data_IF_482465945526
#
_entry.id   IF_482465945526
#
_cell.length_a   1.000
_cell.length_b   1.000
_cell.length_c   1.000
_cell.angle_alpha   90.00
_cell.angle_beta   90.00
_cell.angle_gamma   90.00
#
_symmetry.space_group_name_H-M   'P 1'
#
loop_
_entity.id
_entity.type
_entity.pdbx_description
1 polymer ?
#
# COMPACT_ATOMS: atom_id res chain seq x y z
N UNK A 1 -17.64 6.02 0.15
CA UNK A 1 -16.92 7.15 0.58
C UNK A 1 -16.96 8.05 -0.93
N UNK A 2 -17.60 9.47 -0.72
CA UNK A 2 -17.23 10.45 -1.94
C UNK A 2 -15.99 11.09 -1.75
N UNK A 3 -15.05 12.07 -2.82
CA UNK A 3 -13.91 12.47 -2.67
C UNK A 3 -14.44 13.77 -1.73
N UNK A 4 -15.50 14.16 -1.05
CA UNK A 4 -15.68 14.93 -0.19
C UNK A 4 -15.44 14.32 1.25
N UNK A 5 -15.99 13.00 1.46
CA UNK A 5 -15.65 11.89 2.57
C UNK A 5 -14.39 11.99 2.78
N UNK A 6 -13.23 11.62 1.45
CA UNK A 6 -11.70 11.45 1.41
C UNK A 6 -11.18 12.57 2.08
N UNK A 7 -11.53 13.96 1.70
CA UNK A 7 -10.76 14.97 1.88
C UNK A 7 -11.01 15.39 3.36
N UNK A 8 -12.48 15.41 3.82
CA UNK A 8 -12.65 15.68 5.30
C UNK A 8 -11.02 14.90 6.28
N UNK A 9 -11.58 13.45 5.89
CA UNK A 9 -10.54 12.49 6.59
C UNK A 9 -9.12 12.56 6.38
N UNK A 10 -8.67 13.12 5.33
CA UNK A 10 -7.53 13.81 5.26
C UNK A 10 -7.23 15.28 5.82
N UNK A 11 -7.93 15.55 6.39
CA UNK A 11 -7.95 16.46 7.12
C UNK A 11 -7.89 16.15 8.53
N UNK A 12 -8.49 15.30 8.75
CA UNK A 12 -7.97 14.67 10.52
C UNK A 12 -6.74 13.82 10.42
N UNK A 13 -6.42 13.36 9.62
CA UNK A 13 -5.12 12.99 9.41
C UNK A 13 -3.88 14.14 9.35
N UNK A 14 -4.38 14.75 8.70
CA UNK A 14 -3.41 16.40 8.90
C UNK A 14 -3.11 17.00 10.42
N UNK A 15 -3.94 16.78 10.71
CA UNK A 15 -4.67 17.37 12.35
C UNK A 15 -3.99 16.40 12.98
N UNK A 16 -3.80 15.07 13.06
CA UNK A 16 -2.69 13.79 13.67
C UNK A 16 -1.21 14.12 13.44
N UNK A 17 -1.17 14.80 12.52
CA UNK A 17 0.45 14.95 11.93
C UNK A 17 0.95 13.24 10.87
N UNK A 18 -0.24 12.66 10.75
CA UNK A 18 -0.40 11.38 10.19
C UNK A 18 0.36 11.68 8.14
N UNK A 19 0.95 10.57 7.94
CA UNK A 19 1.10 10.51 6.32
C UNK A 19 -0.24 9.68 5.85
N UNK A 20 -0.79 10.14 4.59
CA UNK A 20 -1.40 9.25 3.59
C UNK A 20 -0.80 8.37 3.02
N UNK A 21 -1.65 7.32 2.51
CA UNK A 21 -1.28 6.54 1.11
C UNK A 21 -2.39 6.23 0.75
N UNK A 22 -2.32 6.25 -0.76
CA UNK A 22 -3.37 6.11 -1.22
C UNK A 22 -3.05 4.38 -1.91
N UNK A 23 -4.19 3.69 -1.79
CA UNK A 23 -3.86 2.33 -2.00
C UNK A 23 -4.94 1.52 -2.25
N UNK A 24 -5.54 0.26 -2.57
CA UNK A 24 -6.61 0.06 -2.87
C UNK A 24 -6.55 -0.95 -3.99
N UNK A 25 -7.40 -1.09 -4.98
CA UNK A 25 -7.13 -2.38 -6.38
C UNK A 25 -6.41 -1.00 -6.92
N UNK A 26 -6.55 0.24 -7.50
CA UNK A 26 -6.34 1.24 -8.25
C UNK A 26 -6.39 2.38 -8.26
N UNK A 27 -5.91 3.33 -6.99
CA UNK A 27 -6.86 4.69 -6.91
C UNK A 27 -6.65 5.47 -7.88
N UNK A 28 -5.79 5.50 -8.78
CA UNK A 28 -6.24 6.42 -10.40
C UNK A 28 -7.30 6.22 -11.01
N UNK A 29 -8.23 5.16 -10.33
CA UNK A 29 -9.47 4.93 -11.09
C UNK A 29 -10.27 5.69 -10.26
N UNK A 30 -10.36 6.33 -9.44
CA UNK A 30 -11.08 6.79 -8.35
C UNK A 30 -11.51 7.88 -9.46
N UNK A 31 -12.52 8.73 -9.02
CA UNK A 31 -13.39 9.98 -9.97
C UNK A 31 -13.28 11.09 -9.62
N UNK A 32 -12.81 11.17 -8.37
CA UNK A 32 -12.02 12.27 -7.57
C UNK A 32 -10.77 12.62 -7.53
N UNK A 33 -10.04 11.68 -7.82
CA UNK A 33 -8.10 11.09 -7.69
C UNK A 33 -7.57 12.37 -7.53
N UNK A 34 -7.41 13.19 -8.90
CA UNK A 34 -7.16 14.37 -8.66
C UNK A 34 -7.42 15.29 -7.59
N UNK A 35 -8.84 15.49 -7.43
CA UNK A 35 -8.85 16.45 -6.17
C UNK A 35 -8.64 15.93 -5.31
N UNK A 36 -8.50 14.95 -4.46
CA UNK A 36 -8.19 14.25 -3.43
C UNK A 36 -6.63 14.40 -3.26
N UNK A 37 -5.82 13.61 -4.43
CA UNK A 37 -4.29 14.73 -4.58
C UNK A 37 -4.24 15.63 -3.95
N UNK A 38 -4.50 16.67 -5.09
CA UNK A 38 -4.50 18.01 -4.94
C UNK A 38 -5.00 18.76 -3.72
N UNK A 39 -5.87 18.26 -2.93
CA UNK A 39 -6.12 18.20 -1.51
C UNK A 39 -5.26 18.26 -0.34
N UNK A 40 -4.37 16.86 -0.71
CA UNK A 40 -3.99 16.17 0.70
C UNK A 40 -1.90 16.98 0.44
N UNK A 41 -2.00 17.32 -0.96
CA UNK A 41 -0.58 18.60 -1.28
C UNK A 41 -0.63 19.77 -0.36
N UNK A 42 -1.98 20.11 -1.38
CA UNK A 42 -2.29 21.64 -0.20
C UNK A 42 -2.40 21.79 1.31
N UNK A 43 -2.64 20.85 2.04
CA UNK A 43 -2.72 20.39 3.33
C UNK A 43 -1.08 20.21 3.66
N UNK A 44 -0.21 19.48 2.50
CA UNK A 44 1.18 19.75 3.05
C UNK A 44 1.49 18.19 3.71
N UNK A 45 0.42 17.76 3.68
CA UNK A 45 0.64 16.02 4.33
C UNK A 45 1.48 15.28 2.85
N UNK A 46 2.50 15.01 3.79
CA UNK A 46 3.22 13.91 3.00
C UNK A 46 2.16 12.49 2.49
N UNK A 47 2.51 11.94 1.12
CA UNK A 47 1.73 11.19 0.09
C UNK A 47 1.97 10.47 -0.52
N UNK A 48 2.04 9.09 -0.13
CA UNK A 48 2.09 7.95 -1.21
C UNK A 48 1.31 7.57 -2.35
N UNK A 49 1.32 7.46 -2.92
CA UNK A 49 0.55 6.59 -4.60
C UNK A 49 1.05 5.04 -4.60
N UNK A 50 0.22 4.34 -4.25
CA UNK A 50 0.65 3.26 -4.53
C UNK A 50 -0.36 2.52 -5.95
N UNK A 51 -0.12 2.45 -7.08
CA UNK A 51 -0.51 2.48 -8.15
C UNK A 51 0.48 1.48 -9.27
N UNK A 52 -0.78 0.78 -9.89
CA UNK A 52 0.12 -0.48 -10.84
C UNK A 52 0.57 0.38 -11.78
N UNK A 53 1.04 1.87 -11.94
CA UNK A 53 1.63 2.77 -13.25
C UNK A 53 1.10 2.30 -14.75
N UNK A 54 -0.39 1.34 -14.56
CA UNK A 54 -0.67 1.43 -15.70
C UNK A 54 -1.33 2.03 -16.53
N UNK A 55 -2.11 3.20 -16.29
CA UNK A 55 -2.82 3.92 -16.75
C UNK A 55 -3.14 5.10 -15.85
N UNK A 56 -2.26 6.06 -16.04
CA UNK A 56 -1.58 7.21 -15.53
C UNK A 56 -2.17 8.34 -16.61
N UNK A 57 -2.78 9.05 -16.61
CA UNK A 57 -3.83 10.66 -17.34
C UNK A 57 -1.95 11.57 -17.36
N UNK A 58 -1.86 11.94 -18.55
CA UNK A 58 -1.23 12.68 -19.09
C UNK A 58 -1.23 14.13 -18.13
N UNK A 59 -2.75 14.60 -18.25
CA UNK A 59 -2.48 15.96 -16.82
C UNK A 59 -2.50 15.69 -15.67
N UNK A 60 -1.96 14.40 -15.16
CA UNK A 60 -1.50 14.40 -14.12
C UNK A 60 -0.26 14.35 -12.95
N UNK A 61 0.38 14.23 -14.58
CA UNK A 61 2.24 14.29 -14.19
C UNK A 61 2.84 15.44 -13.14
N UNK A 62 1.93 17.00 -13.86
CA UNK A 62 2.56 18.05 -13.17
C UNK A 62 1.84 17.97 -11.52
N UNK A 63 0.48 17.32 -11.15
CA UNK A 63 0.20 16.58 -10.09
C UNK A 63 1.16 15.84 -9.05
N UNK A 64 1.41 14.71 -9.50
CA UNK A 64 2.33 13.82 -9.27
C UNK A 64 3.66 14.31 -8.81
N UNK A 65 4.26 15.56 -9.97
CA UNK A 65 5.72 16.36 -9.68
C UNK A 65 5.64 17.08 -8.20
N UNK A 66 4.60 17.26 -7.90
CA UNK A 66 4.73 18.32 -6.39
C UNK A 66 5.14 17.83 -5.25
N UNK A 67 6.20 18.64 -4.50
CA UNK A 67 6.56 18.02 -3.46
C UNK A 67 6.07 17.57 -2.44
N UNK A 68 6.25 16.76 -1.65
CA UNK A 68 5.52 16.04 -0.65
C UNK A 68 4.97 14.65 -0.95
N UNK A 69 4.62 14.76 -2.73
CA UNK A 69 4.25 13.41 -3.62
C UNK A 69 5.29 12.33 -3.72
N UNK A 70 4.99 11.03 -3.22
CA UNK A 70 5.54 9.76 -3.71
C UNK A 70 4.81 8.79 -4.46
N UNK A 71 5.50 7.92 -5.40
CA UNK A 71 4.68 7.33 -6.09
C UNK A 71 5.40 5.76 -5.43
N UNK A 72 4.27 4.51 -5.29
CA UNK A 72 4.74 3.38 -4.79
C UNK A 72 4.19 2.38 -6.14
N UNK A 73 5.26 1.17 -6.44
CA UNK A 73 4.28 0.18 -7.54
C UNK A 73 4.58 -1.30 -7.21
N UNK A 74 3.82 -2.06 -8.32
CA UNK A 74 4.22 -3.75 -7.76
C UNK A 74 5.03 -3.63 -9.07
N UNK A 75 6.40 -4.51 -9.35
CA UNK A 75 6.40 -4.79 -10.60
C UNK A 75 7.17 -6.82 -10.11
N UNK A 76 6.78 -7.65 -11.51
CA UNK A 76 6.79 -8.90 -11.32
C UNK A 76 7.83 -9.64 -12.16
N UNK A 77 8.23 -9.34 -13.05
CA UNK A 77 9.41 -9.88 -13.86
C UNK A 77 9.66 -8.71 -15.02
N UNK A 78 11.12 -9.09 -15.69
CA UNK A 78 11.82 -8.33 -16.47
C UNK A 78 11.15 -9.14 -17.65
N UNK A 79 10.14 -9.91 -18.40
CA UNK A 79 9.96 -10.74 -19.10
C UNK A 79 8.78 -9.98 -19.04
N UNK A 80 8.55 -9.51 -20.69
CA UNK A 80 6.83 -9.16 -20.69
C UNK A 80 5.57 -10.08 -20.63
N UNK A 81 6.36 -11.48 -20.54
CA UNK A 81 4.94 -12.11 -21.08
C UNK A 81 4.58 -13.05 -20.03
N UNK A 82 5.56 -12.89 -18.74
CA UNK A 82 5.44 -13.30 -17.61
C UNK A 82 4.51 -12.03 -16.56
N UNK A 83 5.22 -11.17 -16.75
CA UNK A 83 4.57 -9.41 -16.13
C UNK A 83 2.97 -9.33 -16.40
N UNK A 84 2.84 -10.40 -17.65
CA UNK A 84 1.16 -9.69 -19.01
C UNK A 84 0.69 -11.27 -18.05
N UNK A 85 0.97 -12.05 -17.66
CA UNK A 85 0.79 -13.24 -17.09
C UNK A 85 -0.04 -12.99 -15.90
N UNK A 86 1.25 -12.69 -14.48
CA UNK A 86 0.75 -12.05 -13.60
C UNK A 86 -0.18 -10.97 -13.12
N UNK A 87 -0.21 -9.80 -13.95
CA UNK A 87 -1.38 -9.20 -13.85
C UNK A 87 -2.28 -8.75 -14.73
N UNK A 88 -2.77 -10.26 -15.68
CA UNK A 88 -3.75 -10.56 -16.07
C UNK A 88 -3.85 -9.50 -17.14
N UNK A 89 -2.97 -8.96 -18.08
CA UNK A 89 -2.99 -7.64 -18.45
C UNK A 89 -1.81 -7.96 -19.74
N UNK A 90 -2.24 -8.24 -21.43
CA UNK A 90 -0.99 -8.13 -21.92
C UNK A 90 -0.47 -6.27 -22.40
N UNK A 91 0.78 -6.05 -22.50
CA UNK A 91 1.14 -4.96 -22.71
C UNK A 91 1.09 -4.32 -21.44
N UNK A 92 1.38 -4.65 -19.88
CA UNK A 92 1.08 -4.37 -18.68
C UNK A 92 2.62 -3.83 -18.60
N UNK A 93 3.78 -5.07 -18.97
CA UNK A 93 4.98 -4.66 -18.88
C UNK A 93 5.47 -3.31 -19.35
N UNK A 94 5.42 -3.16 -20.94
CA UNK A 94 6.18 -1.88 -21.46
C UNK A 94 5.23 -0.74 -20.88
N UNK A 95 3.84 -0.47 -20.57
CA UNK A 95 3.49 0.67 -20.21
C UNK A 95 3.76 0.91 -19.37
N UNK A 96 3.94 -0.08 -17.55
CA UNK A 96 4.26 0.46 -16.23
C UNK A 96 5.65 0.49 -16.88
N UNK A 97 6.61 0.05 -17.48
CA UNK A 97 7.84 0.77 -17.40
C UNK A 97 8.29 2.07 -17.52
N UNK A 98 7.53 2.44 -18.83
CA UNK A 98 7.53 3.87 -19.89
C UNK A 98 6.78 4.85 -18.79
N UNK A 99 5.80 4.35 -17.53
CA UNK A 99 5.10 5.29 -16.97
C UNK A 99 6.24 5.53 -15.27
N UNK A 100 6.99 4.23 -15.02
CA UNK A 100 8.16 4.37 -13.84
C UNK A 100 9.41 5.08 -14.73
N UNK A 101 9.74 4.93 -16.00
CA UNK A 101 11.05 5.77 -16.28
C UNK A 101 9.90 7.25 -16.34
N UNK A 102 9.19 7.43 -16.86
CA UNK A 102 8.67 8.71 -16.77
C UNK A 102 8.67 9.69 -15.24
N UNK A 103 8.19 8.95 -14.76
CA UNK A 103 8.30 9.16 -13.19
C UNK A 103 9.24 9.30 -12.56
N UNK A 104 10.38 8.41 -12.75
CA UNK A 104 12.16 8.93 -12.43
C UNK A 104 12.07 10.33 -13.23
N UNK A 105 12.26 10.35 -14.33
CA UNK A 105 12.61 11.21 -15.54
C UNK A 105 11.98 12.64 -14.61
N UNK A 106 10.87 12.89 -14.19
CA UNK A 106 10.65 13.74 -13.63
C UNK A 106 11.03 14.41 -12.58
N UNK A 107 12.04 13.38 -11.49
CA UNK A 107 12.06 13.08 -10.09
C UNK A 107 11.50 13.07 -9.35
N UNK A 108 10.62 12.38 -9.43
CA UNK A 108 8.99 11.94 -8.19
C UNK A 108 9.98 11.04 -7.82
N UNK A 109 9.83 10.87 -6.46
CA UNK A 109 10.67 9.67 -5.47
C UNK A 109 9.62 8.14 -5.99
N UNK A 110 9.95 7.31 -6.12
CA UNK A 110 9.96 5.75 -6.92
C UNK A 110 10.21 5.20 -5.42
N UNK A 111 9.32 3.84 -5.04
CA UNK A 111 9.38 2.93 -4.55
C UNK A 111 8.87 1.82 -5.47
N UNK A 112 9.11 0.32 -5.14
CA UNK A 112 9.00 -0.84 -6.60
C UNK A 112 8.76 -1.31 -5.10
N UNK A 113 7.92 -2.50 -5.50
CA UNK A 113 7.78 -4.13 -4.22
C UNK A 113 7.42 -5.36 -5.55
N UNK A 114 8.61 -6.21 -5.50
CA UNK A 114 8.75 -6.91 -6.50
C UNK A 114 8.05 -8.47 -5.51
N UNK A 115 6.78 -8.79 -6.06
CA UNK A 115 6.35 -10.37 -5.27
C UNK A 115 6.55 -11.49 -6.23
N UNK A 116 7.11 -12.74 -5.69
CA UNK A 116 7.46 -13.80 -5.95
C UNK A 116 6.00 -14.22 -5.86
N UNK A 117 5.43 -14.68 -7.41
CA UNK A 117 4.13 -15.44 -8.03
C UNK A 117 4.43 -16.83 -8.49
N UNK A 118 5.04 -16.72 -9.27
CA UNK A 118 5.92 -17.87 -10.19
C UNK A 118 6.89 -18.85 -9.14
N UNK A 119 6.71 -20.21 -9.95
CA UNK A 119 8.22 -20.58 -9.54
C UNK A 119 8.62 -20.12 -10.91
N UNK A 120 10.06 -20.45 -9.93
CA UNK A 120 11.29 -19.78 -11.03
C UNK A 120 11.35 -18.47 -11.53
N UNK A 121 10.28 -17.58 -10.55
CA UNK A 121 10.12 -16.47 -11.14
C UNK A 121 12.16 -15.75 -11.39
N UNK A 122 12.09 -14.74 -12.55
CA UNK A 122 13.41 -13.91 -12.19
C UNK A 122 13.42 -12.71 -11.17
N UNK A 123 13.20 -13.15 -10.12
CA UNK A 123 13.30 -11.97 -9.08
C UNK A 123 14.55 -10.86 -9.29
N UNK A 124 16.05 -11.18 -9.61
CA UNK A 124 17.08 -10.64 -9.77
C UNK A 124 16.88 -9.55 -10.58
N UNK A 125 16.45 -10.09 -12.04
CA UNK A 125 16.63 -9.87 -12.80
C UNK A 125 15.25 -8.40 -13.03
N UNK A 126 14.24 -8.86 -12.70
CA UNK A 126 13.31 -8.28 -12.48
C UNK A 126 13.56 -6.52 -11.44
N UNK A 127 14.48 -7.00 -10.32
CA UNK A 127 15.19 -6.16 -9.60
C UNK A 127 16.33 -5.01 -10.79
N UNK A 128 16.93 -5.99 -11.36
CA UNK A 128 17.94 -4.96 -12.55
C UNK A 128 17.66 -4.22 -12.88
N UNK A 129 16.33 -4.90 -13.76
CA UNK A 129 15.81 -4.36 -14.67
C UNK A 129 15.14 -2.56 -13.83
N UNK A 130 14.46 -2.59 -13.23
CA UNK A 130 13.78 -1.31 -12.12
C UNK A 130 14.77 -0.36 -11.96
N UNK A 131 15.97 -0.96 -11.82
CA UNK A 131 17.33 -0.15 -10.94
C UNK A 131 17.42 0.43 -11.98
N UNK A 132 17.75 -0.20 -13.78
CA UNK A 132 18.10 0.32 -14.75
C UNK A 132 17.32 1.71 -14.93
N UNK A 133 15.93 1.65 -15.01
CA UNK A 133 14.86 2.95 -14.69
C UNK A 133 15.38 3.65 -14.30
N UNK A 134 16.70 3.88 -13.06
CA UNK A 134 16.80 4.98 -11.88
C UNK A 134 15.76 4.77 -10.55
N UNK A 135 15.29 3.51 -10.34
CA UNK A 135 14.43 3.35 -9.54
C UNK A 135 15.51 2.73 -8.44
N UNK A 136 15.38 3.71 -7.54
CA UNK A 136 16.77 3.30 -5.92
C UNK A 136 15.77 2.34 -4.47
N UNK A 137 14.98 2.54 -4.35
CA UNK A 137 14.18 1.94 -3.30
C UNK A 137 13.45 0.69 -3.98
N UNK A 138 14.13 -0.22 -4.15
CA UNK A 138 13.52 -1.56 -4.81
C UNK A 138 12.71 -2.73 -3.66
N UNK A 139 12.42 -2.94 -3.13
CA UNK A 139 11.89 -4.41 -2.52
C UNK A 139 11.59 -5.46 -2.55
N UNK A 140 11.84 -6.47 -2.37
CA UNK A 140 11.19 -8.12 -2.84
C UNK A 140 10.64 -8.95 -1.63
N UNK A 141 9.36 -9.10 -2.17
CA UNK A 141 8.54 -9.33 -0.65
C UNK A 141 7.85 -10.78 -1.39
N UNK A 142 7.47 -11.75 -0.62
CA UNK A 142 6.66 -13.62 -0.65
C UNK A 142 4.89 -12.82 -0.79
N UNK A 143 4.52 -14.03 -0.95
CA UNK A 143 3.01 -14.20 -1.11
C UNK A 143 2.32 -14.10 0.22
N UNK A 144 2.06 -13.56 0.44
CA UNK A 144 0.93 -13.82 2.08
C UNK A 144 0.01 -14.42 2.18
N UNK A 145 -0.44 -15.51 2.98
CA UNK A 145 -2.19 -16.10 2.89
C UNK A 145 -2.81 -15.02 3.35
N UNK A 146 -2.92 -13.98 3.28
CA UNK A 146 -4.02 -12.94 3.72
C UNK A 146 -4.84 -12.00 2.29
N UNK A 147 -5.55 -12.13 2.70
CA UNK A 147 -6.61 -11.27 1.35
C UNK A 147 -7.19 -12.10 0.60
N UNK A 148 -6.76 -11.58 -0.61
CA UNK A 148 -7.10 -11.86 -2.21
C UNK A 148 -6.44 -13.28 -2.52
N UNK A 149 -5.23 -13.64 -1.63
CA UNK A 149 -4.25 -14.65 -1.50
C UNK A 149 -4.78 -16.01 -0.58
N UNK A 150 -6.08 -15.40 -0.13
CA UNK A 150 -6.30 -16.52 1.14
C UNK A 150 -6.79 -17.27 0.34
N UNK A 151 -7.05 -18.97 0.77
CA UNK A 151 -7.53 -20.16 -0.23
C UNK A 151 -8.23 -20.97 1.36
N UNK A 152 -10.00 -20.98 1.38
CA UNK A 152 -10.11 -21.63 2.21
C UNK A 152 -10.38 -21.47 3.57
N UNK A 153 -9.34 -20.81 4.26
CA UNK A 153 -9.41 -20.73 5.52
C UNK A 153 -10.03 -19.50 6.43
N UNK A 154 -10.27 -19.31 7.19
CA UNK A 154 -11.06 -18.01 8.35
C UNK A 154 -9.66 -17.42 8.37
N UNK A 155 -9.60 -16.13 8.60
CA UNK A 155 -8.42 -14.89 8.74
C UNK A 155 -8.16 -14.92 10.17
N UNK A 156 -7.06 -15.46 9.85
CA UNK A 156 -6.55 -15.68 11.67
C UNK A 156 -5.58 -14.31 12.29
N UNK A 157 -6.21 -13.48 12.77
CA UNK A 157 -5.18 -12.61 13.75
C UNK A 157 -3.49 -12.99 14.00
N UNK A 158 -3.19 -14.28 14.06
CA UNK A 158 -2.07 -15.01 14.43
C UNK A 158 -1.14 -14.84 13.59
N UNK A 159 -1.95 -15.13 11.75
CA UNK A 159 -0.50 -14.39 10.94
C UNK A 159 -0.52 -13.15 10.86
N UNK A 160 -0.84 -11.93 11.26
CA UNK A 160 -0.74 -10.78 11.05
C UNK A 160 0.71 -10.60 11.61
N UNK A 161 1.79 -9.49 11.10
CA UNK A 161 2.47 -9.39 11.43
C UNK A 161 3.14 -8.47 12.88
N UNK A 162 2.38 -7.96 13.69
CA UNK A 162 2.08 -8.18 15.17
C UNK A 162 2.24 -5.98 15.35
N UNK A 163 2.16 -5.71 14.33
CA UNK A 163 2.17 -4.00 14.09
C UNK A 163 1.49 -3.60 13.62
N UNK A 164 -0.24 -4.49 13.59
CA UNK A 164 -1.67 -3.53 12.63
C UNK A 164 -1.98 -2.81 14.05
N UNK A 165 -2.35 -1.62 13.36
CA UNK A 165 -3.01 -0.84 14.48
C UNK A 165 -1.56 -0.24 15.36
N UNK A 166 -0.37 -0.41 15.35
CA UNK A 166 0.55 0.33 15.70
C UNK A 166 1.13 1.41 14.95
N UNK A 167 0.49 2.63 15.49
CA UNK A 167 0.66 4.18 14.56
C UNK A 167 0.62 3.86 12.65
N UNK A 168 -0.83 3.05 12.62
CA UNK A 168 -1.22 2.91 11.40
C UNK A 168 -2.37 2.43 11.68
N UNK A 169 -3.19 2.67 10.03
CA UNK A 169 -4.70 2.14 10.12
C UNK A 169 -4.93 2.36 8.82
N UNK A 170 -6.23 1.54 8.67
CA UNK A 170 -6.62 1.58 7.52
C UNK A 170 -8.20 1.92 7.28
N UNK A 171 -8.59 2.56 5.98
CA UNK A 171 -9.89 2.74 5.95
C UNK A 171 -10.42 2.30 4.77
N UNK A 172 -11.25 1.99 4.46
CA UNK A 172 -11.74 1.12 3.12
C UNK A 172 -13.16 2.18 2.48
N UNK A 173 -12.83 2.00 1.17
CA UNK A 173 -13.22 2.66 0.30
C UNK A 173 -15.62 2.91 0.91
N UNK A 174 -16.28 1.99 1.63
CA UNK A 174 -16.97 2.12 2.40
C UNK A 174 -17.01 3.22 3.74
N UNK A 175 -15.67 3.41 4.18
CA UNK A 175 -15.66 4.16 5.59
C UNK A 175 -14.95 3.05 6.36
N UNK A 176 -15.07 1.41 6.27
CA UNK A 176 -14.76 1.05 7.38
C UNK A 176 -13.30 1.12 7.84
N UNK A 177 -12.79 1.49 9.21
CA UNK A 177 -11.87 1.55 9.45
C UNK A 177 -11.04 0.04 10.51
N UNK A 178 -9.62 -0.16 10.31
CA UNK A 178 -8.80 -1.31 10.34
C UNK A 178 -7.93 -1.63 10.93
N UNK A 179 -7.35 -2.22 11.30
CA UNK A 179 -5.69 -1.94 11.92
C UNK A 179 -4.69 -1.69 11.18
N UNK A 180 -4.83 -2.70 9.88
CA UNK A 180 -3.90 -2.06 8.88
C UNK A 180 -4.92 -3.22 7.37
N UNK A 181 -4.58 -2.78 6.32
CA UNK A 181 -5.01 -3.44 5.05
C UNK A 181 -5.07 -4.37 4.97
N UNK A 182 -3.94 -5.33 5.94
CA UNK A 182 -3.86 -6.94 5.69
C UNK A 182 -4.69 -7.29 6.96
N UNK A 183 -5.58 -6.32 7.98
CA UNK A 183 -6.73 -6.86 8.61
C UNK A 183 -8.08 -6.55 8.29
N UNK A 184 -8.39 -6.54 6.70
CA UNK A 184 -9.20 -6.15 6.81
C UNK A 184 -10.88 -6.50 6.95
N UNK A 185 -10.65 -7.46 7.28
CA UNK A 185 -12.12 -8.57 8.80
C UNK A 185 -12.25 -7.70 9.78
N UNK A 186 -11.11 -6.96 10.39
CA UNK A 186 -11.10 -6.67 11.83
C UNK A 186 -11.80 -5.25 12.10
N UNK A 187 -12.58 -5.03 11.29
CA UNK A 187 -13.47 -3.38 11.64
C UNK A 187 -13.83 -3.47 13.01
N UNK A 188 -13.34 -1.90 13.14
CA UNK A 188 -13.44 -1.34 14.93
C UNK A 188 -14.76 -0.21 14.51
N UNK A 189 -14.98 -0.32 13.67
CA UNK A 189 -15.75 1.12 13.28
C UNK A 189 -15.82 1.84 11.45
N UNK A 190 -16.97 2.81 11.80
CA UNK A 190 -16.85 3.55 9.77
C UNK A 190 -16.90 5.10 9.95
N UNK A 191 -16.10 5.96 9.35
CA UNK A 191 -15.75 7.49 9.64
C UNK A 191 -16.91 8.22 9.09
N UNK A 192 -17.89 7.08 8.69
CA UNK A 192 -19.58 8.09 7.90
C UNK A 192 -20.11 8.08 9.48
N UNK A 193 -19.98 6.96 9.81
CA UNK A 193 -20.94 7.10 11.19
C UNK A 193 -20.48 7.79 12.69
N UNK A 194 -18.98 7.77 12.79
CA UNK A 194 -18.39 7.96 13.60
C UNK A 194 -17.01 8.38 13.53
N UNK A 195 -16.55 9.79 14.40
CA UNK A 195 -15.31 10.31 14.34
C UNK A 195 -14.18 9.45 14.54
N UNK A 196 -13.03 9.34 13.44
CA UNK A 196 -11.90 8.87 13.35
C UNK A 196 -11.11 8.34 14.77
N UNK A 197 -11.28 9.50 15.88
CA UNK A 197 -10.50 9.70 16.95
C UNK A 197 -11.55 8.89 18.15
N UNK A 198 -12.85 8.55 17.74
CA UNK A 198 -13.65 7.97 19.10
C UNK A 198 -13.43 6.62 18.45
N UNK A 199 -13.14 6.27 17.22
CA UNK A 199 -13.36 4.58 16.49
C UNK A 199 -11.55 4.47 17.00
N UNK A 200 -10.83 5.10 16.92
CA UNK A 200 -9.26 4.81 17.72
C UNK A 200 -9.05 4.68 19.07
N UNK A 201 -10.46 5.79 19.41
CA UNK A 201 -10.10 5.58 21.03
C UNK A 201 -10.97 3.97 21.81
N UNK A 202 -11.76 3.68 20.90
CA UNK A 202 -12.94 2.58 21.03
C UNK A 202 -12.53 1.53 21.98
N UNK A 203 -13.80 0.49 22.63
CA UNK A 203 -13.26 -0.84 22.77
C UNK A 203 -12.77 -1.71 21.90
N UNK A 204 -13.57 -1.02 20.57
CA UNK A 204 -13.23 -2.23 19.40
C UNK A 204 -11.94 -1.99 18.59
N UNK A 205 -11.72 -1.18 18.68
CA UNK A 205 -10.03 -1.17 18.32
C UNK A 205 -8.66 -1.72 19.22
N UNK A 206 -9.30 -1.25 20.67
CA UNK A 206 -8.59 -2.13 21.63
C UNK A 206 -8.72 -3.59 21.92
N UNK A 207 -9.74 -4.14 21.82
CA UNK A 207 -10.29 -5.53 21.70
C UNK A 207 -9.54 -6.22 20.31
N UNK A 208 -9.22 -5.38 19.02
CA UNK A 208 -8.73 -6.09 18.13
C UNK A 208 -7.34 -6.19 17.88
N UNK A 209 -6.58 -5.17 18.79
CA UNK A 209 -5.06 -4.65 18.94
C UNK A 209 -4.82 -5.86 19.95
N UNK A 210 -5.96 -6.48 21.40
CA UNK A 210 -5.23 -7.75 22.14
C UNK A 210 -5.30 -8.66 20.94
N UNK A 211 -6.01 -9.25 20.02
CA UNK A 211 -5.67 -10.15 19.09
C UNK A 211 -5.17 -10.25 18.52
N UNK A 212 -4.33 -9.12 17.68
CA UNK A 212 -3.08 -9.34 17.08
C UNK A 212 -1.57 -9.82 17.76
N UNK A 213 -0.83 -10.60 17.93
CA UNK A 213 0.31 -11.18 18.55
C UNK A 213 1.75 -10.05 18.87
N UNK A 214 1.75 -9.55 19.52
CA UNK A 214 3.04 -9.11 19.51
C UNK A 214 4.00 -9.20 19.15
N UNK A 215 4.53 -9.39 18.45
CA UNK A 215 6.05 -10.00 18.11
C UNK A 215 7.04 -9.43 18.96
N UNK A 216 8.27 -9.84 19.62
CA UNK A 216 9.31 -9.09 20.45
C UNK A 216 10.25 -9.21 19.59
N UNK A 217 10.36 -8.44 18.58
CA UNK A 217 11.53 -8.10 17.47
C UNK A 217 12.05 -9.78 16.47
N UNK A 218 12.40 -9.78 15.32
CA UNK A 218 13.29 -9.21 14.60
C UNK A 218 12.54 -8.87 12.87
N UNK A 219 11.77 -8.03 12.59
CA UNK A 219 11.84 -7.41 11.39
C UNK A 219 13.55 -7.04 10.60
N UNK A 220 13.77 -7.82 9.44
CA UNK A 220 14.70 -6.72 8.91
C UNK A 220 14.98 -5.45 9.08
N UNK A 221 15.87 -4.63 9.03
CA UNK A 221 15.94 -3.15 9.53
C UNK A 221 14.80 -2.37 9.09
N UNK A 222 14.33 -2.45 8.35
CA UNK A 222 13.34 -2.06 7.19
C UNK A 222 11.55 -2.25 7.40
N UNK A 223 11.03 -2.92 8.01
CA UNK A 223 9.37 -3.01 8.23
C UNK A 223 9.79 -1.17 9.02
N UNK A 224 9.47 -0.64 8.11
CA UNK A 224 9.27 0.89 8.47
C UNK A 224 7.93 0.70 8.75
N UNK A 225 7.49 1.42 10.02
CA UNK A 225 5.99 2.17 9.99
C UNK A 225 5.52 2.76 8.81
N UNK A 226 6.39 3.58 7.82
CA UNK A 226 6.29 4.41 6.94
C UNK A 226 6.13 3.41 5.33
N UNK A 227 6.40 2.08 5.82
CA UNK A 227 5.68 0.87 4.20
C UNK A 227 4.42 0.25 4.06
N UNK A 228 3.97 0.28 3.24
CA UNK A 228 2.59 0.02 2.63
C UNK A 228 1.53 -1.16 3.55
N UNK A 229 2.10 -1.88 4.34
CA UNK A 229 1.41 -2.82 4.90
C UNK A 229 1.79 -4.33 3.50
N UNK A 230 2.25 -4.15 2.58
CA UNK A 230 2.54 -5.18 1.81
C UNK A 230 3.96 -5.98 2.14
N UNK A 231 4.81 -4.97 3.39
CA UNK A 231 6.00 -5.82 3.29
C UNK A 231 5.71 -6.63 4.34
N UNK A 232 5.05 -7.12 4.87
CA UNK A 232 4.76 -7.74 6.27
C UNK A 232 5.20 -9.33 6.23
N UNK A 233 6.16 -9.93 6.85
CA UNK A 233 6.21 -11.20 6.87
C UNK A 233 4.84 -11.65 7.84
N UNK A 234 4.65 -12.87 7.78
CA UNK A 234 3.54 -13.82 8.59
C UNK A 234 4.65 -13.49 9.94
N UNK A 235 3.53 -13.96 11.04
CA UNK A 235 4.12 -14.43 12.26
C UNK A 235 4.81 -15.59 11.77
N UNK A 236 6.08 -15.58 12.28
CA UNK A 236 6.77 -17.17 12.19
C UNK A 236 6.47 -17.26 13.60
N UNK A 237 5.54 -18.59 13.27
CA UNK A 237 5.49 -19.79 14.65
C UNK A 237 7.27 -20.01 14.15
N UNK A 238 7.59 -19.40 15.84
CA UNK A 238 9.13 -20.27 16.01
C UNK A 238 8.96 -21.33 16.25
N UNK A 239 9.82 -22.00 15.14
CA UNK A 239 9.44 -23.97 14.88
C UNK A 239 10.65 -24.33 15.82
N UNK A 240 10.59 -24.92 16.97
CA UNK A 240 10.68 -24.95 18.36
C UNK A 240 12.28 -25.31 17.92
N UNK A 241 13.38 -24.84 18.69
CA UNK A 241 14.49 -26.15 18.91
C UNK A 241 14.28 -26.64 20.39
#
# INVERSE_FOLDING_TARGET
MTGGDWCHLIGVAAALGARVQFIGGEPTLHPDFARILAHTVELGVPVEVFTNLYRIRESWWELLARPGVSLATSWYSDQADDHARITGRAGSYERTRANVAKAVGLGIPVRAAIVGVLDGQRVREAEADLRSLGVTRVRVGHVQDLGRAQIGSRPDPAQLCGRCGDRRLAVSPTGDVTPCVMSGWMVAGNVLVEPLTVIVGGAAWRDHLVQIPRQGRVCPPECNPASDGNDCPPAQQVDGE
#
